data_IF_938393223193
#
_entry.id   IF_938393223193
#
_cell.length_a   1.000
_cell.length_b   1.000
_cell.length_c   1.000
_cell.angle_alpha   90.00
_cell.angle_beta   90.00
_cell.angle_gamma   90.00
#
_symmetry.space_group_name_H-M   'P 1'
#
loop_
_entity.id
_entity.type
_entity.pdbx_description
1 polymer ?
#
# COMPACT_ATOMS: atom_id res chain seq x y z
N UNK A 1 -9.62 -19.28 54.81
CA UNK A 1 -9.26 -19.29 53.77
C UNK A 1 -10.01 -18.54 52.36
N UNK A 2 -10.97 -18.13 52.43
CA UNK A 2 -11.79 -17.08 52.15
C UNK A 2 -10.64 -15.72 51.31
N UNK A 3 -10.07 -15.23 52.67
CA UNK A 3 -9.25 -14.10 52.43
C UNK A 3 -8.22 -14.29 51.35
N UNK A 4 -7.51 -15.42 51.42
CA UNK A 4 -6.52 -15.56 50.40
C UNK A 4 -6.97 -15.91 49.00
N UNK A 5 -8.13 -16.35 48.57
CA UNK A 5 -8.95 -16.61 47.64
C UNK A 5 -9.01 -15.10 46.83
N UNK A 6 -9.57 -14.30 47.80
CA UNK A 6 -9.69 -13.53 47.70
C UNK A 6 -8.87 -11.95 47.20
N UNK A 7 -7.55 -12.01 47.65
CA UNK A 7 -6.56 -11.60 47.43
C UNK A 7 -5.73 -12.17 45.79
N UNK A 8 -5.61 -13.40 45.98
CA UNK A 8 -5.44 -14.46 44.50
C UNK A 8 -6.19 -14.08 43.16
N UNK A 9 -7.98 -14.07 43.86
CA UNK A 9 -8.48 -13.20 42.58
C UNK A 9 -8.25 -11.38 42.22
N UNK A 10 -8.15 -10.88 43.21
CA UNK A 10 -7.55 -9.13 42.96
C UNK A 10 -6.02 -9.40 42.51
N UNK A 11 -5.38 -10.11 42.44
CA UNK A 11 -3.70 -9.83 41.60
C UNK A 11 -4.47 -10.54 39.97
N UNK A 12 -5.06 -11.42 39.72
CA UNK A 12 -5.30 -11.72 38.57
C UNK A 12 -6.21 -10.69 37.68
N UNK A 13 -6.41 -10.02 38.47
CA UNK A 13 -7.26 -8.14 37.17
C UNK A 13 -6.46 -7.19 37.26
N UNK A 14 -5.24 -7.48 37.72
CA UNK A 14 -4.27 -6.36 37.23
C UNK A 14 -3.46 -6.37 36.46
N UNK A 15 -3.50 -6.90 35.51
CA UNK A 15 -2.53 -6.78 34.01
C UNK A 15 -3.20 -6.92 32.65
N UNK A 16 -3.86 -5.89 32.82
CA UNK A 16 -4.59 -5.36 31.33
C UNK A 16 -4.52 -4.20 31.12
N UNK A 17 -3.59 -3.37 31.58
CA UNK A 17 -3.74 -2.13 31.06
C UNK A 17 -3.05 -2.41 29.52
N UNK A 18 -3.85 -2.52 28.43
CA UNK A 18 -3.74 -2.64 26.83
C UNK A 18 -3.36 -0.58 26.43
N UNK A 19 -1.96 -0.89 26.35
CA UNK A 19 -1.50 0.75 26.05
C UNK A 19 -1.52 0.26 24.16
N UNK A 20 -2.24 1.01 23.64
CA UNK A 20 -2.80 1.43 22.35
C UNK A 20 -1.22 1.37 21.88
N UNK A 21 -1.16 -0.30 20.97
CA UNK A 21 0.19 -0.35 20.19
C UNK A 21 0.21 0.36 18.92
N UNK A 22 0.98 1.17 18.09
CA UNK A 22 1.38 1.87 17.02
C UNK A 22 2.47 1.29 16.71
N UNK A 23 1.90 -0.10 15.36
CA UNK A 23 3.30 -0.14 14.98
C UNK A 23 3.56 0.03 13.10
N UNK A 24 4.64 0.33 12.54
CA UNK A 24 4.86 0.16 11.29
C UNK A 24 5.42 -0.83 11.07
N UNK A 25 4.96 -1.42 9.31
CA UNK A 25 5.78 -2.24 8.85
C UNK A 25 6.51 -2.35 7.36
N UNK A 26 7.67 -2.53 7.33
CA UNK A 26 8.26 -2.46 5.69
C UNK A 26 8.45 -3.68 5.24
N UNK A 27 8.15 -4.13 4.13
CA UNK A 27 8.33 -5.77 3.54
C UNK A 27 8.34 -4.91 1.79
N UNK A 28 8.38 -6.67 1.36
CA UNK A 28 7.89 -6.72 -0.40
C UNK A 28 7.15 -7.21 -0.43
N UNK A 29 6.27 -7.12 -1.53
CA UNK A 29 5.60 -8.42 -2.04
C UNK A 29 5.60 -8.24 -3.61
N UNK A 30 5.31 -9.45 -3.86
CA UNK A 30 5.49 -9.89 -5.00
C UNK A 30 4.48 -10.74 -6.46
N UNK A 31 4.16 -9.98 -7.06
CA UNK A 31 3.09 -10.63 -7.82
C UNK A 31 3.60 -11.81 -9.08
N UNK A 32 3.91 -12.64 -8.93
CA UNK A 32 4.25 -13.44 -10.50
C UNK A 32 3.31 -13.72 -11.64
N UNK A 33 3.80 -13.34 -12.71
CA UNK A 33 3.17 -13.45 -14.05
C UNK A 33 2.24 -12.86 -14.16
N UNK A 34 1.40 -12.68 -15.48
CA UNK A 34 0.18 -12.06 -15.59
C UNK A 34 -0.55 -12.91 -17.31
N UNK A 35 -1.52 -12.01 -17.51
CA UNK A 35 -2.56 -11.86 -18.46
C UNK A 35 -2.74 -10.92 -18.96
N UNK A 36 -3.23 -10.74 -20.34
CA UNK A 36 -3.93 -9.59 -20.96
C UNK A 36 -4.39 -10.29 -22.14
N UNK A 37 -5.55 -10.34 -22.35
CA UNK A 37 -5.77 -10.77 -24.01
C UNK A 37 -5.26 -12.11 -24.06
N UNK A 38 -5.03 -11.85 -25.14
CA UNK A 38 -3.99 -13.08 -25.82
C UNK A 38 -2.54 -13.53 -25.46
N UNK A 39 -2.28 -12.36 -24.57
CA UNK A 39 -0.71 -12.05 -23.92
C UNK A 39 -0.78 -12.87 -22.56
N UNK A 40 0.52 -13.65 -22.11
CA UNK A 40 0.65 -14.16 -21.10
C UNK A 40 2.31 -13.62 -20.79
N UNK A 41 2.64 -13.63 -19.51
CA UNK A 41 3.84 -14.02 -18.75
C UNK A 41 4.24 -14.02 -18.03
N UNK A 42 5.66 -14.69 -17.82
CA UNK A 42 6.30 -14.83 -16.30
C UNK A 42 6.86 -14.27 -14.73
N UNK A 43 6.81 -12.97 -15.92
CA UNK A 43 7.84 -11.96 -14.82
C UNK A 43 6.86 -11.90 -13.83
N UNK A 44 7.67 -11.05 -12.84
CA UNK A 44 7.42 -10.31 -11.45
C UNK A 44 7.25 -9.19 -11.50
N UNK A 45 6.30 -8.48 -11.15
CA UNK A 45 5.73 -7.36 -10.59
C UNK A 45 6.05 -7.19 -8.69
N UNK A 46 7.16 -6.44 -8.87
CA UNK A 46 7.80 -6.47 -7.16
C UNK A 46 7.33 -4.97 -6.65
N UNK A 47 6.38 -4.96 -5.24
CA UNK A 47 5.89 -3.68 -4.35
C UNK A 47 6.77 -3.84 -3.71
N UNK A 48 7.16 -2.43 -3.46
CA UNK A 48 7.33 -2.10 -1.95
C UNK A 48 6.17 -1.80 -0.98
N UNK A 49 6.00 -2.30 -0.15
CA UNK A 49 4.93 -2.29 1.12
C UNK A 49 5.51 -1.92 2.65
N UNK A 50 4.67 -0.68 2.27
CA UNK A 50 4.53 -0.15 3.87
C UNK A 50 3.28 -0.27 4.71
N UNK A 51 3.16 -1.07 6.03
CA UNK A 51 1.78 -0.86 6.57
C UNK A 51 1.97 -0.30 7.87
N UNK A 52 0.70 0.22 7.99
CA UNK A 52 0.42 0.88 9.90
C UNK A 52 -0.67 0.75 10.56
N UNK A 53 0.05 -0.20 11.43
CA UNK A 53 -1.30 -0.88 12.28
C UNK A 53 -1.14 -0.29 13.77
N UNK A 54 -3.08 -0.30 14.09
CA UNK A 54 -3.45 0.37 15.64
C UNK A 54 -3.34 -1.06 16.16
N UNK A 55 -3.00 -1.47 17.07
CA UNK A 55 -2.88 -2.47 17.95
C UNK A 55 -2.96 -4.09 16.69
N UNK A 56 -3.73 -4.88 16.58
CA UNK A 56 -4.07 -6.20 15.65
C UNK A 56 -4.76 -5.34 14.43
N UNK A 57 -5.16 -3.90 14.51
CA UNK A 57 -5.87 -3.44 13.37
C UNK A 57 -5.06 -3.20 12.41
N UNK A 58 -4.98 -3.43 10.91
CA UNK A 58 -4.83 -2.54 9.90
C UNK A 58 -4.92 -0.84 9.72
N UNK A 59 -4.59 -0.19 9.88
CA UNK A 59 -5.46 1.51 9.68
C UNK A 59 -5.20 1.38 8.26
N UNK A 60 -3.84 1.57 7.88
CA UNK A 60 -3.31 1.97 6.45
C UNK A 60 -2.18 1.04 5.97
N UNK A 61 -2.06 1.00 4.77
CA UNK A 61 -1.15 0.47 3.70
C UNK A 61 -0.72 0.86 2.48
N UNK A 62 0.55 1.14 1.77
CA UNK A 62 0.43 1.16 0.70
C UNK A 62 1.39 0.28 0.09
N UNK A 63 1.10 0.19 -1.00
CA UNK A 63 2.52 -0.93 -2.12
C UNK A 63 2.19 0.02 -2.99
N UNK A 64 3.86 0.52 -3.39
CA UNK A 64 4.42 0.64 -4.51
C UNK A 64 5.00 0.12 -5.63
N UNK A 65 4.90 0.37 -6.77
CA UNK A 65 6.62 0.30 -7.58
C UNK A 65 6.20 0.59 -8.80
N UNK A 66 7.63 0.80 -9.43
CA UNK A 66 7.59 1.61 -10.78
C UNK A 66 6.99 0.74 -11.97
N UNK A 67 6.74 1.35 -12.90
CA UNK A 67 6.24 0.55 -14.03
C UNK A 67 6.69 1.20 -15.08
N UNK A 68 7.49 0.84 -16.14
CA UNK A 68 8.15 0.61 -17.46
C UNK A 68 7.59 0.44 -18.57
N UNK A 69 7.27 1.39 -19.94
CA UNK A 69 7.15 0.56 -21.14
C UNK A 69 7.31 -0.92 -21.31
N UNK A 70 8.78 -0.96 -20.83
CA UNK A 70 9.51 -2.04 -21.21
C UNK A 70 8.67 -3.74 -20.20
N UNK A 71 8.15 -3.33 -19.10
CA UNK A 71 7.36 -4.63 -17.89
C UNK A 71 6.08 -5.06 -19.10
N UNK A 72 6.19 -5.82 -19.02
CA UNK A 72 4.78 -6.76 -19.59
C UNK A 72 3.52 -6.16 -18.66
N UNK A 73 3.96 -5.95 -17.45
CA UNK A 73 2.36 -5.45 -16.84
C UNK A 73 2.09 -4.13 -17.36
N UNK A 74 2.84 -3.72 -18.07
CA UNK A 74 2.51 -2.31 -18.99
C UNK A 74 1.16 -2.83 -19.76
N UNK A 75 1.19 -3.77 -20.00
CA UNK A 75 -0.33 -4.31 -20.86
C UNK A 75 -1.69 -4.20 -20.08
N UNK A 76 -1.25 -3.82 -18.97
CA UNK A 76 -2.54 -3.86 -18.24
C UNK A 76 -3.11 -2.37 -18.12
N UNK A 77 -2.35 -1.38 -18.44
CA UNK A 77 -2.67 -0.34 -18.72
C UNK A 77 -4.02 0.13 -19.62
N UNK A 78 -4.10 -1.28 -20.55
CA UNK A 78 -5.13 -1.06 -21.76
C UNK A 78 -4.95 0.95 -22.31
N UNK A 79 -5.81 1.22 -22.07
CA UNK A 79 -5.85 2.68 -22.45
C UNK A 79 -4.71 4.02 -22.51
N UNK A 80 -4.54 3.41 -21.07
CA UNK A 80 -3.56 4.82 -20.08
C UNK A 80 -2.16 4.39 -20.61
N UNK A 81 -1.81 3.23 -21.59
CA UNK A 81 -0.24 2.65 -21.76
C UNK A 81 -0.04 4.12 -22.47
N UNK A 82 -0.11 5.41 -22.53
CA UNK A 82 0.50 6.81 -23.12
C UNK A 82 1.10 7.23 -22.31
N UNK A 83 0.50 7.51 -20.65
CA UNK A 83 1.28 8.18 -19.34
C UNK A 83 2.54 7.57 -19.43
N UNK A 84 3.26 6.70 -19.57
CA UNK A 84 4.12 5.92 -19.44
C UNK A 84 5.65 6.58 -20.37
N UNK A 85 4.91 7.38 -21.31
CA UNK A 85 5.34 8.31 -22.01
C UNK A 85 5.77 9.53 -21.35
N UNK A 86 4.49 10.31 -21.26
CA UNK A 86 4.85 11.68 -20.74
C UNK A 86 5.02 11.84 -19.31
N UNK A 87 5.34 10.86 -18.09
CA UNK A 87 6.01 10.88 -17.20
C UNK A 87 7.18 10.26 -17.28
N UNK A 88 8.09 11.12 -16.68
CA UNK A 88 9.72 11.03 -16.21
C UNK A 88 9.86 9.47 -15.94
N UNK A 89 9.19 9.42 -14.88
CA UNK A 89 9.05 7.82 -14.12
C UNK A 89 8.11 7.87 -13.75
N UNK A 90 6.87 6.55 -13.66
CA UNK A 90 5.50 6.25 -13.77
C UNK A 90 5.49 5.23 -12.47
N UNK A 91 4.74 5.57 -11.10
CA UNK A 91 4.48 4.33 -10.31
C UNK A 91 3.28 4.16 -10.31
N UNK A 92 2.58 2.49 -9.90
CA UNK A 92 1.96 2.22 -9.54
C UNK A 92 1.76 2.32 -8.00
N UNK A 93 0.62 2.74 -7.37
CA UNK A 93 0.18 2.47 -5.93
C UNK A 93 -0.74 1.55 -5.90
N UNK A 94 -1.00 1.00 -4.99
CA UNK A 94 -1.86 0.49 -4.20
C UNK A 94 -2.19 0.89 -2.48
N UNK A 95 -2.88 1.75 -2.54
CA UNK A 95 -3.53 2.11 -0.85
C UNK A 95 -4.73 1.85 -0.37
N UNK A 96 -4.96 1.21 0.71
CA UNK A 96 -5.33 1.08 1.77
C UNK A 96 -5.90 1.44 3.14
N UNK A 97 -6.83 2.37 3.29
CA UNK A 97 -7.00 2.73 4.49
C UNK A 97 -8.64 2.46 4.68
N UNK A 98 -8.17 2.02 6.60
CA UNK A 98 -9.84 1.10 7.01
C UNK A 98 -10.93 2.28 7.43
N UNK A 99 -11.87 2.03 7.03
CA UNK A 99 -13.09 2.73 6.66
C UNK A 99 -13.08 3.63 8.45
N UNK A 100 -12.81 3.39 9.52
CA UNK A 100 -12.68 4.37 10.41
C UNK A 100 -11.50 5.15 10.80
N UNK A 101 -10.60 5.21 9.23
CA UNK A 101 -9.62 5.94 9.73
C UNK A 101 -9.86 7.47 9.28
N UNK A 102 -8.95 8.23 10.17
CA UNK A 102 -9.17 9.65 9.74
C UNK A 102 -8.76 10.06 8.90
N UNK A 103 -9.07 10.31 7.67
CA UNK A 103 -8.84 10.78 6.35
C UNK A 103 -8.69 9.21 5.45
N UNK A 104 -8.96 8.30 5.49
CA UNK A 104 -9.24 7.60 4.59
C UNK A 104 -7.82 7.61 3.99
N UNK A 105 -8.53 6.99 2.47
CA UNK A 105 -7.20 6.75 1.10
C UNK A 105 -6.44 7.71 0.80
N UNK A 106 -7.02 9.38 0.84
CA UNK A 106 -7.00 10.56 0.66
C UNK A 106 -5.94 10.84 1.26
N UNK A 107 -5.25 10.41 2.78
CA UNK A 107 -4.58 11.20 3.57
C UNK A 107 -3.44 10.36 3.32
N UNK A 108 -3.10 9.41 2.12
CA UNK A 108 -1.74 8.39 1.83
C UNK A 108 -1.70 9.17 0.71
N UNK A 109 -2.15 9.34 -0.10
CA UNK A 109 -2.37 10.04 -1.78
C UNK A 109 -1.83 11.29 -1.61
N UNK A 110 -2.19 12.14 -0.57
CA UNK A 110 -1.65 13.64 -0.09
C UNK A 110 0.02 13.45 -0.22
N UNK A 111 0.11 12.29 0.67
CA UNK A 111 1.32 12.10 1.52
C UNK A 111 2.56 11.73 0.16
N UNK A 112 1.83 11.19 -1.05
CA UNK A 112 2.40 10.59 -2.06
C UNK A 112 2.59 11.07 -2.67
N UNK A 113 1.87 12.42 -2.64
CA UNK A 113 1.80 13.82 -3.91
C UNK A 113 2.01 14.94 -2.95
N UNK A 114 2.79 14.89 -2.37
CA UNK A 114 3.28 16.14 -1.65
C UNK A 114 4.38 16.80 -2.50
N UNK A 115 5.01 16.56 -2.96
CA UNK A 115 5.87 17.00 -4.17
C UNK A 115 4.96 17.54 -5.34
N UNK A 116 5.48 18.38 -5.66
CA UNK A 116 4.49 19.33 -7.02
C UNK A 116 5.01 18.57 -8.20
N UNK A 117 6.15 18.03 -8.10
CA UNK A 117 6.27 17.39 -9.24
C UNK A 117 5.59 15.76 -9.90
N UNK A 118 4.54 15.22 -9.07
CA UNK A 118 4.00 14.06 -8.66
C UNK A 118 2.58 14.69 -8.68
N UNK A 119 1.69 13.54 -9.71
CA UNK A 119 0.47 13.80 -10.02
C UNK A 119 -0.28 12.58 -10.27
N UNK A 120 -1.17 12.48 -9.41
CA UNK A 120 -2.18 11.12 -8.94
C UNK A 120 -2.57 11.18 -10.14
N UNK A 121 -3.03 9.75 -11.34
CA UNK A 121 -3.74 9.54 -12.40
C UNK A 121 -4.50 8.42 -12.01
N UNK A 122 -5.84 8.60 -12.44
CA UNK A 122 -6.73 7.40 -12.34
C UNK A 122 -6.54 6.14 -13.22
N UNK A 123 -6.20 4.92 -12.88
CA UNK A 123 -5.99 3.96 -14.15
C UNK A 123 -7.15 2.54 -14.03
N UNK A 124 -8.33 2.98 -14.78
CA UNK A 124 -9.57 2.29 -14.62
C UNK A 124 -8.58 0.68 -15.12
N UNK A 125 -8.41 0.93 -16.09
CA UNK A 125 -7.76 -0.57 -16.93
C UNK A 125 -7.25 -1.75 -16.15
N UNK A 126 -6.36 -0.77 -15.19
CA UNK A 126 -4.93 -1.55 -14.94
C UNK A 126 -5.87 -2.15 -13.08
N UNK A 127 -6.75 -1.43 -12.65
CA UNK A 127 -7.35 -1.44 -11.35
C UNK A 127 -8.51 -3.18 -11.81
N UNK A 128 -8.76 -3.05 -12.96
CA UNK A 128 -9.49 -3.98 -13.15
C UNK A 128 -8.85 -5.25 -13.36
N UNK A 129 -7.81 -5.51 -14.20
CA UNK A 129 -7.06 -6.38 -14.68
C UNK A 129 -5.94 -6.97 -13.25
N UNK A 130 -5.44 -5.85 -12.69
CA UNK A 130 -4.69 -6.81 -11.23
C UNK A 130 -5.78 -7.09 -10.64
N UNK A 131 -7.16 -6.68 -10.15
CA UNK A 131 -7.87 -7.37 -9.15
C UNK A 131 -8.66 -8.84 -9.46
N UNK A 132 -8.28 -8.91 -10.97
CA UNK A 132 -8.48 -10.19 -11.47
C UNK A 132 -7.62 -11.24 -10.73
N UNK A 133 -6.20 -10.39 -10.75
CA UNK A 133 -5.01 -11.68 -10.70
C UNK A 133 -5.29 -12.57 -9.60
N UNK A 134 -4.96 -14.10 -9.51
CA UNK A 134 -5.27 -14.71 -8.51
C UNK A 134 -4.15 -14.23 -7.28
N UNK A 135 -3.53 -13.70 -7.08
CA UNK A 135 -2.53 -13.47 -6.28
C UNK A 135 -2.88 -12.11 -5.36
N UNK A 136 -4.02 -11.88 -5.83
CA UNK A 136 -4.53 -10.38 -5.27
C UNK A 136 -5.98 -11.30 -4.02
N UNK A 137 -6.10 -11.96 -3.99
CA UNK A 137 -6.78 -12.78 -3.45
C UNK A 137 -5.96 -13.48 -2.03
N UNK A 138 -4.70 -14.15 -2.42
CA UNK A 138 -4.03 -14.80 -1.64
C UNK A 138 -3.00 -13.75 -0.48
N UNK A 139 -2.80 -12.34 -1.15
CA UNK A 139 -2.54 -11.38 -0.61
C UNK A 139 -3.50 -10.68 0.48
N UNK A 140 -4.86 -10.79 0.04
CA UNK A 140 -5.80 -10.43 0.24
C UNK A 140 -5.73 -8.66 0.45
N UNK A 141 -5.20 -8.35 -1.06
CA UNK A 141 -5.47 -6.48 -1.14
C UNK A 141 -6.59 -5.99 -1.64
N UNK A 142 -7.48 -6.41 -2.05
CA UNK A 142 -9.16 -6.70 -3.08
C UNK A 142 -9.67 -5.46 -3.13
N UNK A 143 -9.37 -5.19 -1.34
CA UNK A 143 -9.99 -3.67 -1.40
C UNK A 143 -9.42 -2.26 -1.29
N UNK A 144 -8.08 -2.64 -2.06
CA UNK A 144 -7.18 -1.53 -2.48
C UNK A 144 -7.70 -0.28 -3.78
N UNK A 145 -7.33 0.48 -3.23
CA UNK A 145 -7.57 1.50 -4.05
C UNK A 145 -6.10 2.04 -5.50
N UNK A 146 -6.04 1.89 -6.60
CA UNK A 146 -5.27 1.76 -7.46
C UNK A 146 -5.45 3.33 -7.85
N UNK A 147 -4.04 3.83 -7.72
CA UNK A 147 -3.64 4.93 -8.47
C UNK A 147 -2.18 4.83 -9.37
N UNK A 148 -2.04 5.50 -9.71
CA UNK A 148 -0.84 5.94 -10.69
C UNK A 148 0.23 6.84 -10.45
N UNK A 149 1.17 7.31 -10.03
CA UNK A 149 2.04 8.62 -9.81
C UNK A 149 2.92 8.83 -11.11
N UNK A 150 2.53 9.57 -11.78
CA UNK A 150 3.34 10.38 -12.68
C UNK A 150 4.16 11.41 -12.35
N UNK A 151 5.49 10.87 -11.92
CA UNK A 151 6.38 12.24 -11.62
C UNK A 151 7.05 12.84 -13.27
N UNK A 152 7.51 13.88 -13.11
CA UNK A 152 7.77 14.75 -13.90
C UNK A 152 9.25 15.31 -14.23
N UNK A 153 9.92 14.36 -13.17
CA UNK A 153 11.46 14.57 -12.51
C UNK A 153 12.02 12.80 -12.60
N UNK A 154 13.08 12.74 -13.41
CA UNK A 154 13.67 11.57 -13.73
C UNK A 154 14.34 11.15 -12.72
N UNK A 155 14.23 11.58 -11.12
CA UNK A 155 14.67 11.30 -9.56
C UNK A 155 13.90 11.94 -8.87
N UNK A 156 12.42 11.68 -9.04
CA UNK A 156 11.02 11.79 -8.22
C UNK A 156 11.86 12.09 -6.74
N UNK A 157 11.51 12.92 -5.52
CA UNK A 157 11.82 12.87 -4.44
C UNK A 157 11.12 11.71 -4.21
N UNK A 158 12.01 11.22 -3.55
CA UNK A 158 11.87 9.70 -2.66
C UNK A 158 10.44 9.67 -2.18
N UNK A 159 9.27 8.85 -2.17
CA UNK A 159 8.42 8.44 -1.43
C UNK A 159 8.74 8.59 -0.07
N UNK A 160 7.82 9.29 0.50
CA UNK A 160 7.92 9.40 1.84
C UNK A 160 6.91 9.49 2.52
N UNK A 161 6.09 8.73 3.54
CA UNK A 161 5.15 8.43 4.53
C UNK A 161 5.50 8.87 5.94
N UNK A 162 4.27 9.94 5.91
CA UNK A 162 4.78 10.26 7.59
C UNK A 162 3.63 9.96 8.36
N UNK A 163 3.92 8.98 9.25
CA UNK A 163 2.71 8.52 9.99
C UNK A 163 2.89 9.48 11.50
N UNK A 164 1.69 10.27 11.64
CA UNK A 164 1.71 11.25 13.02
C UNK A 164 2.59 10.12 14.24
N UNK A 165 3.75 10.96 15.01
CA UNK A 165 4.52 10.01 16.13
C UNK A 165 5.40 9.28 15.20
N UNK A 166 5.58 8.38 14.33
CA UNK A 166 6.39 7.71 13.86
C UNK A 166 7.50 8.60 12.76
N UNK A 167 8.68 8.11 12.83
CA UNK A 167 10.01 8.58 11.79
C UNK A 167 9.20 8.26 10.37
N UNK A 168 9.74 9.17 9.52
CA UNK A 168 9.18 8.97 7.97
C UNK A 168 10.38 7.97 7.22
N UNK A 169 9.13 7.32 6.58
CA UNK A 169 9.83 6.06 6.22
C UNK A 169 9.44 6.16 4.52
N UNK A 170 11.16 6.35 3.94
CA UNK A 170 11.27 6.44 2.52
C UNK A 170 11.10 5.26 2.16
N UNK A 171 10.24 5.15 0.77
CA UNK A 171 10.19 3.64 0.18
C UNK A 171 10.69 3.72 -0.67
N UNK A 172 11.73 4.83 -1.52
CA UNK A 172 12.61 4.90 -2.48
C UNK A 172 13.58 5.59 -2.34
#
# INVERSE_FOLDING_TARGET
MYRLLFIIFLLMTSCSSVETRRITYASDLVLNGGRYEDKSWDESLEFKRFSWYQDATLNYDILITPLTSTSPFSNWLGSDKNLLQQCSEFFIALVYADVNSSGGNSLLINELTTDEQIVEKTLLDFSNQIKAHPNIIDWKIFNYKVVGLCSKSTKPSKFHVTVPGFTTQKIF
#
